data_IF_582088458673
#
_entry.id   IF_582088458673
#
_cell.length_a   1.000
_cell.length_b   1.000
_cell.length_c   1.000
_cell.angle_alpha   90.00
_cell.angle_beta   90.00
_cell.angle_gamma   90.00
#
_symmetry.space_group_name_H-M   'P 1'
#
loop_
_entity.id
_entity.type
_entity.pdbx_description
1 polymer ?
#
# COMPACT_ATOMS: atom_id res chain seq x y z
N UNK A 1 -38.15 -58.83 20.49
CA UNK A 1 -38.59 -59.25 19.47
C UNK A 1 -38.30 -58.10 18.02
N UNK A 2 -37.67 -59.22 17.11
CA UNK A 2 -36.85 -58.98 15.78
C UNK A 2 -38.11 -57.96 14.46
N UNK A 3 -37.30 -56.89 14.13
CA UNK A 3 -38.28 -56.77 12.78
C UNK A 3 -36.77 -55.72 11.71
N UNK A 4 -35.96 -56.59 11.28
CA UNK A 4 -35.38 -55.89 10.23
C UNK A 4 -36.32 -55.69 9.29
N UNK A 5 -36.01 -54.72 8.33
CA UNK A 5 -36.56 -54.44 7.26
C UNK A 5 -35.00 -53.92 5.84
N UNK A 6 -34.96 -54.35 5.13
CA UNK A 6 -33.77 -54.94 4.03
C UNK A 6 -34.05 -53.57 2.89
N UNK A 7 -32.76 -53.61 2.24
CA UNK A 7 -31.96 -52.89 1.41
C UNK A 7 -32.63 -52.95 0.18
N UNK A 8 -32.53 -51.65 -0.89
CA UNK A 8 -32.87 -51.24 -2.26
C UNK A 8 -34.05 -51.38 -2.96
N UNK A 9 -33.90 -50.64 -3.43
CA UNK A 9 -34.09 -50.26 -5.29
C UNK A 9 -33.44 -49.26 -6.04
N UNK A 10 -32.48 -49.33 -7.08
CA UNK A 10 -31.83 -48.80 -7.94
C UNK A 10 -33.01 -47.99 -8.83
N UNK A 11 -33.28 -46.71 -9.16
CA UNK A 11 -33.75 -46.23 -10.55
C UNK A 11 -32.44 -45.68 -11.06
N UNK A 12 -32.08 -46.22 -12.23
CA UNK A 12 -31.11 -45.64 -13.35
C UNK A 12 -32.17 -44.60 -14.34
N UNK A 13 -32.32 -43.26 -14.46
CA UNK A 13 -32.34 -42.67 -15.74
C UNK A 13 -31.21 -41.87 -15.37
N UNK A 14 -30.86 -41.75 -16.94
CA UNK A 14 -29.91 -41.71 -17.97
C UNK A 14 -29.45 -39.98 -17.74
N UNK A 15 -28.16 -39.53 -17.64
CA UNK A 15 -27.38 -38.66 -17.72
C UNK A 15 -27.36 -38.14 -19.40
N UNK A 16 -28.21 -37.12 -19.32
CA UNK A 16 -28.16 -35.81 -20.70
C UNK A 16 -26.62 -35.02 -20.10
N UNK A 17 -25.03 -35.02 -20.72
CA UNK A 17 -24.68 -34.14 -20.28
C UNK A 17 -24.62 -33.20 -21.51
N UNK A 18 -24.98 -32.02 -20.63
CA UNK A 18 -24.80 -30.99 -21.60
C UNK A 18 -23.49 -30.12 -20.86
N UNK A 19 -22.42 -30.22 -21.96
CA UNK A 19 -21.01 -29.88 -21.93
C UNK A 19 -21.23 -28.39 -21.89
N UNK A 20 -20.89 -27.70 -21.01
CA UNK A 20 -20.90 -26.27 -20.52
C UNK A 20 -19.16 -25.72 -21.15
N UNK A 21 -18.87 -25.86 -22.34
CA UNK A 21 -17.93 -24.95 -22.63
C UNK A 21 -17.79 -23.60 -21.46
N UNK A 22 -17.08 -23.69 -20.68
CA UNK A 22 -16.64 -22.41 -19.88
C UNK A 22 -15.32 -22.05 -20.67
N UNK A 23 -15.91 -20.96 -21.45
CA UNK A 23 -15.21 -20.19 -21.67
C UNK A 23 -13.96 -19.35 -20.64
N UNK A 24 -13.01 -19.54 -20.34
CA UNK A 24 -12.03 -18.79 -19.31
C UNK A 24 -12.11 -17.38 -19.93
N UNK A 25 -12.51 -16.63 -19.04
CA UNK A 25 -12.11 -15.26 -19.21
C UNK A 25 -11.03 -14.66 -19.85
N UNK A 26 -11.57 -14.06 -20.81
CA UNK A 26 -10.04 -13.59 -21.74
C UNK A 26 -9.22 -12.64 -20.77
N UNK A 27 -8.33 -12.79 -20.35
CA UNK A 27 -7.50 -11.49 -19.85
C UNK A 27 -7.29 -10.55 -20.49
N UNK A 28 -8.14 -9.47 -20.02
CA UNK A 28 -7.82 -8.19 -20.61
C UNK A 28 -6.89 -7.12 -20.29
N UNK A 29 -5.75 -7.45 -20.63
CA UNK A 29 -4.30 -6.90 -20.67
C UNK A 29 -4.41 -5.14 -20.80
N UNK A 30 -4.67 -4.65 -19.65
CA UNK A 30 -4.46 -3.27 -19.39
C UNK A 30 -3.43 -2.54 -20.52
N UNK A 31 -3.98 -1.82 -21.49
CA UNK A 31 -3.37 -0.94 -22.60
C UNK A 31 -2.31 -0.30 -22.09
N UNK A 32 -1.37 -0.88 -21.26
CA UNK A 32 0.25 0.12 -20.98
C UNK A 32 1.13 -0.34 -21.22
N UNK A 33 1.84 0.09 -22.23
CA UNK A 33 3.61 -0.21 -22.71
C UNK A 33 3.96 -1.01 -21.01
N UNK A 34 4.67 -2.08 -21.68
CA UNK A 34 5.52 -3.13 -20.24
C UNK A 34 5.83 -1.97 -19.20
N UNK A 35 6.00 -1.96 -18.12
CA UNK A 35 6.47 -0.97 -16.89
C UNK A 35 7.77 -1.27 -17.35
N UNK A 36 8.08 0.01 -17.45
CA UNK A 36 9.57 0.69 -17.41
C UNK A 36 10.00 0.25 -15.92
N UNK A 37 11.56 0.46 -15.28
CA UNK A 37 11.91 0.77 -14.10
C UNK A 37 11.16 2.05 -13.46
N UNK A 38 10.15 1.50 -12.53
CA UNK A 38 9.60 2.35 -11.29
C UNK A 38 11.07 3.44 -10.86
N UNK A 39 10.31 4.98 -11.15
CA UNK A 39 11.09 5.92 -10.31
C UNK A 39 10.10 6.52 -9.37
N UNK A 40 9.48 6.26 -8.40
CA UNK A 40 8.08 6.51 -7.78
C UNK A 40 8.67 7.25 -6.58
N UNK A 41 7.52 7.96 -5.84
CA UNK A 41 7.37 9.04 -4.62
C UNK A 41 6.09 8.60 -4.22
N UNK A 42 6.11 8.52 -2.95
CA UNK A 42 4.36 8.25 -1.96
C UNK A 42 4.53 9.57 -1.31
N UNK A 43 3.18 10.51 -1.69
CA UNK A 43 2.91 11.39 -0.56
C UNK A 43 1.65 11.69 -0.35
N UNK A 44 1.11 11.89 0.90
CA UNK A 44 0.02 11.68 1.56
C UNK A 44 -1.04 12.95 0.46
N UNK A 45 -2.28 12.26 0.47
CA UNK A 45 -3.29 13.27 0.20
C UNK A 45 -4.48 13.24 1.78
N UNK A 46 -4.36 12.04 2.19
CA UNK A 46 -5.28 11.64 3.52
C UNK A 46 -4.22 11.35 4.34
N UNK A 47 -4.32 11.82 6.08
CA UNK A 47 -3.21 11.80 6.71
C UNK A 47 -3.57 11.04 8.24
N UNK A 48 -4.89 10.68 7.91
CA UNK A 48 -5.67 9.98 9.52
C UNK A 48 -5.24 8.77 9.76
N UNK A 49 -3.95 8.27 9.37
CA UNK A 49 -3.39 6.77 9.66
C UNK A 49 -3.07 6.87 10.82
N UNK A 50 -2.46 7.62 11.92
CA UNK A 50 -1.08 7.15 12.81
C UNK A 50 -1.66 7.27 13.90
N UNK A 51 -2.93 8.10 14.36
CA UNK A 51 -3.54 7.63 15.79
C UNK A 51 -4.65 7.97 15.47
N UNK A 52 -5.74 7.63 16.56
CA UNK A 52 -7.10 7.77 16.98
C UNK A 52 -7.03 8.64 18.07
N UNK A 53 -6.28 9.67 18.54
CA UNK A 53 -6.32 10.77 19.06
C UNK A 53 -6.96 12.27 18.75
N UNK A 54 -7.89 12.78 19.04
CA UNK A 54 -7.53 14.15 18.00
C UNK A 54 -7.10 14.87 18.38
N UNK A 55 -6.45 15.70 17.41
CA UNK A 55 -5.46 16.99 17.30
C UNK A 55 -5.40 17.47 18.47
N UNK A 56 -6.43 17.94 19.34
CA UNK A 56 -6.09 18.89 20.73
C UNK A 56 -5.40 18.00 22.11
N UNK A 57 -5.32 16.87 21.72
CA UNK A 57 -5.15 15.73 23.04
C UNK A 57 -3.79 16.11 23.37
N UNK A 58 -2.81 15.63 22.24
CA UNK A 58 -1.40 15.44 22.02
C UNK A 58 -0.18 16.62 21.84
N UNK A 59 0.10 17.55 22.69
CA UNK A 59 0.74 18.63 22.68
C UNK A 59 2.06 18.68 22.09
N UNK A 60 2.54 19.58 21.79
CA UNK A 60 3.73 19.31 20.52
C UNK A 60 4.81 18.08 21.40
N UNK A 61 4.77 17.18 20.22
CA UNK A 61 5.96 16.05 20.45
C UNK A 61 6.97 16.60 20.03
N UNK A 62 7.88 16.92 20.80
CA UNK A 62 8.66 17.46 21.28
C UNK A 62 10.42 16.03 20.58
N UNK A 63 9.49 15.41 19.96
CA UNK A 63 10.62 14.75 19.65
C UNK A 63 10.14 14.10 17.89
N UNK A 64 9.23 14.60 17.42
CA UNK A 64 8.72 14.09 16.16
C UNK A 64 8.97 14.98 15.43
N UNK A 65 9.78 15.22 14.40
CA UNK A 65 10.56 15.91 13.31
C UNK A 65 9.66 16.06 12.03
N UNK A 66 8.10 14.77 12.24
CA UNK A 66 7.41 14.35 11.26
C UNK A 66 5.88 15.55 11.38
N UNK A 67 5.78 16.20 12.10
CA UNK A 67 4.49 16.94 12.39
C UNK A 67 3.31 16.10 13.04
N UNK A 68 2.23 16.80 12.47
CA UNK A 68 0.95 16.22 13.58
C UNK A 68 0.40 14.57 13.28
N UNK A 69 0.51 14.19 13.81
CA UNK A 69 -0.05 12.16 13.62
C UNK A 69 -1.28 12.01 14.26
N UNK A 70 -2.07 13.20 14.76
CA UNK A 70 -3.46 12.92 15.27
C UNK A 70 -4.06 13.26 14.24
N UNK A 71 -5.45 12.70 14.38
CA UNK A 71 -6.79 12.68 13.74
C UNK A 71 -7.44 13.60 13.89
N UNK A 72 -7.86 14.31 12.33
CA UNK A 72 -8.33 15.86 12.05
C UNK A 72 -9.93 15.48 11.61
N UNK A 73 -10.51 16.50 11.57
CA UNK A 73 -11.63 16.21 11.44
C UNK A 73 -11.89 16.93 9.99
N UNK A 74 -10.87 17.28 8.92
CA UNK A 74 -10.48 18.25 8.01
C UNK A 74 -9.40 17.64 7.29
N UNK A 75 -9.11 18.19 6.09
CA UNK A 75 -8.07 17.00 5.29
C UNK A 75 -7.17 18.11 5.18
N UNK A 76 -6.23 17.31 5.57
CA UNK A 76 -4.35 18.15 5.98
C UNK A 76 -3.59 17.94 4.64
N UNK A 77 -4.08 18.50 3.78
CA UNK A 77 -3.87 18.71 2.25
C UNK A 77 -3.50 19.91 1.81
N UNK A 78 -2.17 20.47 0.89
CA UNK A 78 -2.09 21.88 0.64
C UNK A 78 -2.18 21.68 -1.15
N UNK A 79 -3.50 21.70 -2.29
CA UNK A 79 -3.14 21.73 -3.27
C UNK A 79 -1.71 22.70 -4.27
N UNK A 80 -1.64 24.00 -3.85
CA UNK A 80 -0.21 24.39 -4.42
C UNK A 80 0.63 23.28 -4.17
N UNK A 81 1.06 22.87 -3.06
CA UNK A 81 2.31 22.23 -2.69
C UNK A 81 2.31 20.90 -3.44
N UNK A 82 1.65 19.82 -3.71
CA UNK A 82 0.77 19.17 -4.87
C UNK A 82 1.31 19.38 -6.02
N UNK A 83 0.89 20.39 -6.35
CA UNK A 83 1.42 20.85 -7.67
C UNK A 83 2.59 21.04 -8.42
N UNK A 84 3.23 21.58 -7.14
CA UNK A 84 4.40 21.92 -6.79
C UNK A 84 5.30 20.51 -7.40
N UNK A 85 5.16 19.64 -6.20
CA UNK A 85 5.75 18.26 -6.14
C UNK A 85 5.46 17.40 -7.37
N UNK A 86 4.51 17.32 -8.20
CA UNK A 86 4.06 16.70 -9.04
C UNK A 86 4.77 17.04 -10.15
N UNK A 87 5.15 18.36 -10.21
CA UNK A 87 5.51 19.14 -11.77
C UNK A 87 7.30 19.04 -11.57
N UNK A 88 7.63 18.69 -10.40
CA UNK A 88 8.95 18.52 -9.79
C UNK A 88 9.33 17.33 -10.05
N UNK A 89 8.67 16.30 -9.92
CA UNK A 89 8.35 14.59 -10.09
C UNK A 89 8.83 14.83 -11.47
N UNK A 90 7.86 15.39 -12.62
CA UNK A 90 8.09 14.83 -13.86
C UNK A 90 9.50 15.63 -14.51
N UNK A 91 9.92 16.96 -13.80
CA UNK A 91 11.19 17.48 -14.18
C UNK A 91 12.34 16.73 -13.76
N UNK A 92 12.32 15.87 -13.39
CA UNK A 92 13.30 15.16 -12.67
C UNK A 92 13.40 13.59 -13.10
N UNK A 93 12.68 13.27 -14.15
CA UNK A 93 12.35 12.26 -14.93
C UNK A 93 11.63 10.62 -14.26
N UNK A 94 11.17 11.35 -13.11
CA UNK A 94 10.34 10.08 -12.07
C UNK A 94 8.94 10.10 -12.70
N UNK A 95 8.79 8.97 -12.55
CA UNK A 95 7.37 8.01 -13.45
C UNK A 95 6.25 7.53 -12.94
N UNK A 96 6.25 7.77 -11.83
CA UNK A 96 5.65 6.96 -11.06
C UNK A 96 5.36 7.68 -9.62
N UNK A 97 4.09 8.09 -9.13
CA UNK A 97 3.31 8.42 -7.87
C UNK A 97 2.34 7.40 -7.46
N UNK A 98 3.12 7.35 -6.14
CA UNK A 98 2.06 6.73 -5.06
C UNK A 98 1.46 7.28 -3.81
N UNK A 99 -0.09 7.49 -4.03
CA UNK A 99 -1.04 8.51 -3.49
C UNK A 99 -1.24 7.80 -2.04
N UNK A 100 -1.33 8.30 -1.17
CA UNK A 100 -1.88 7.64 -0.14
C UNK A 100 -3.10 8.14 0.40
N UNK A 101 -4.54 8.14 0.46
CA UNK A 101 -5.62 8.45 -0.01
C UNK A 101 -6.60 8.58 1.38
N UNK A 102 -6.50 7.29 1.91
CA UNK A 102 -7.19 7.61 3.71
C UNK A 102 -8.50 8.60 3.32
N UNK A 103 -8.80 9.54 4.11
CA UNK A 103 -10.30 10.01 4.78
C UNK A 103 -10.44 11.47 3.00
N UNK A 104 -9.21 11.19 2.55
CA UNK A 104 -9.18 12.20 1.03
C UNK A 104 -10.27 12.26 -0.13
N UNK A 105 -10.89 11.08 -0.11
CA UNK A 105 -11.75 11.46 -0.86
C UNK A 105 -13.23 10.90 -0.45
N UNK A 106 -14.40 11.81 -1.33
CA UNK A 106 -15.76 11.87 -0.81
C UNK A 106 -16.64 10.36 -1.70
N UNK A 107 -15.55 9.29 -0.97
CA UNK A 107 -16.34 7.96 -1.44
C UNK A 107 -17.87 7.44 -1.72
N UNK A 108 -18.27 6.93 -2.56
CA UNK A 108 -19.94 6.60 -3.14
C UNK A 108 -20.37 5.69 -1.63
N UNK A 109 -19.44 4.69 -1.93
CA UNK A 109 -19.64 3.23 -1.00
C UNK A 109 -19.42 3.33 0.14
N UNK A 110 -18.39 4.53 0.73
CA UNK A 110 -18.84 4.67 2.30
C UNK A 110 -18.35 6.81 2.36
N UNK A 111 -19.52 7.52 2.14
CA UNK A 111 -19.52 8.42 2.66
C UNK A 111 -18.85 9.45 3.69
N UNK A 112 -19.19 8.29 4.80
CA UNK A 112 -19.08 8.69 6.33
C UNK A 112 -17.19 8.59 6.28
N UNK A 113 -16.55 8.65 5.37
CA UNK A 113 -14.89 8.64 5.93
C UNK A 113 -14.69 9.62 5.41
N UNK A 114 -15.50 10.63 4.53
CA UNK A 114 -14.74 11.59 4.29
C UNK A 114 -14.49 12.46 5.71
N UNK A 115 -13.99 13.73 5.33
CA UNK A 115 -13.53 14.60 6.51
C UNK A 115 -13.88 16.13 5.64
N UNK A 116 -14.18 17.42 6.57
CA UNK A 116 -14.06 18.43 5.24
C UNK A 116 -12.69 18.84 4.80
N UNK A 117 -13.31 18.90 3.65
CA UNK A 117 -12.17 19.34 2.79
C UNK A 117 -11.74 18.45 1.73
N UNK A 118 -12.19 16.90 1.92
CA UNK A 118 -12.37 15.50 1.52
C UNK A 118 -12.66 15.63 -0.53
N UNK A 119 -11.81 15.66 -1.15
CA UNK A 119 -12.15 15.83 -3.32
C UNK A 119 -13.17 14.86 -3.46
N UNK A 120 -14.40 15.99 -3.83
CA UNK A 120 -15.15 14.71 -5.28
C UNK A 120 -14.58 13.85 -6.00
N UNK A 121 -14.88 12.60 -6.10
CA UNK A 121 -14.43 11.59 -7.46
C UNK A 121 -13.76 12.10 -8.57
N UNK A 122 -14.90 13.10 -8.96
CA UNK A 122 -14.89 13.71 -10.20
C UNK A 122 -13.34 14.88 -10.25
N UNK A 123 -13.40 15.86 -9.37
CA UNK A 123 -12.33 16.33 -8.82
C UNK A 123 -11.01 15.25 -9.05
N UNK A 124 -10.84 14.80 -8.36
CA UNK A 124 -10.04 13.63 -8.22
C UNK A 124 -9.17 12.62 -9.56
N UNK A 125 -10.53 12.53 -10.46
CA UNK A 125 -10.17 11.94 -11.55
C UNK A 125 -9.74 12.73 -12.63
N UNK A 126 -9.92 14.36 -12.52
CA UNK A 126 -9.48 14.99 -13.26
C UNK A 126 -7.98 15.29 -12.48
N UNK A 127 -7.49 15.07 -11.63
CA UNK A 127 -6.11 15.09 -11.36
C UNK A 127 -5.19 13.86 -11.93
N UNK A 128 -5.94 12.59 -11.47
CA UNK A 128 -5.57 11.38 -12.01
C UNK A 128 -5.01 11.38 -14.09
N UNK A 129 -6.20 11.49 -14.13
CA UNK A 129 -5.70 12.24 -15.68
C UNK A 129 -4.49 13.52 -16.25
N UNK A 130 -4.38 14.40 -15.17
CA UNK A 130 -3.52 15.18 -15.48
C UNK A 130 -1.94 14.85 -14.87
N UNK A 131 -2.22 13.71 -13.95
CA UNK A 131 -0.67 12.78 -13.13
C UNK A 131 -0.17 12.42 -14.69
N UNK A 132 -0.96 11.17 -15.09
CA UNK A 132 -1.30 10.46 -16.61
C UNK A 132 -0.11 11.68 -17.88
N UNK A 133 -0.88 12.68 -18.12
CA UNK A 133 -0.47 12.96 -18.78
C UNK A 133 0.92 14.14 -18.86
N UNK A 134 1.31 13.95 -17.39
CA UNK A 134 2.67 14.46 -17.10
C UNK A 134 3.60 13.48 -17.49
N UNK A 135 3.24 12.01 -17.25
CA UNK A 135 3.79 10.70 -17.44
C UNK A 135 4.25 10.33 -16.00
N UNK A 136 3.63 10.61 -15.36
CA UNK A 136 3.47 9.74 -13.72
C UNK A 136 2.63 9.18 -13.94
N UNK A 137 2.55 7.97 -13.75
CA UNK A 137 1.93 6.92 -13.16
C UNK A 137 1.23 6.97 -11.54
N UNK A 138 0.20 7.41 -11.65
CA UNK A 138 -1.04 7.30 -10.09
C UNK A 138 -1.25 6.02 -10.13
N UNK A 139 -0.54 5.70 -8.48
CA UNK A 139 -0.91 4.21 -7.85
C UNK A 139 -1.43 4.63 -6.58
N UNK A 140 -2.84 4.04 -6.39
CA UNK A 140 -3.58 4.11 -4.77
C UNK A 140 -2.69 3.18 -4.08
N UNK A 141 -2.56 4.38 -2.58
CA UNK A 141 -2.47 3.58 -1.82
C UNK A 141 -3.97 3.32 -0.42
N UNK A 142 -3.87 2.54 0.17
CA UNK A 142 -5.04 2.80 1.12
C UNK A 142 -4.80 1.70 2.21
N UNK A 143 -3.74 2.17 3.59
CA UNK A 143 -2.97 1.23 4.41
C UNK A 143 -4.25 0.67 5.42
N UNK A 144 -4.26 -0.55 5.46
CA UNK A 144 -5.03 -2.02 6.05
C UNK A 144 -4.59 -2.41 7.13
N UNK A 145 -3.07 -1.81 7.36
CA UNK A 145 -2.66 -2.17 8.62
C UNK A 145 -3.29 -2.08 9.80
N UNK A 146 -3.41 -2.41 10.85
CA UNK A 146 -4.20 -1.95 12.10
C UNK A 146 -3.29 -0.85 13.01
N UNK A 147 -2.50 -0.24 12.64
CA UNK A 147 -1.70 0.46 13.89
C UNK A 147 -1.58 2.07 12.26
N UNK A 148 -2.49 1.88 11.26
CA UNK A 148 -1.79 3.08 9.95
C UNK A 148 -3.59 3.19 9.74
N UNK A 149 -4.69 2.35 9.98
CA UNK A 149 -6.02 1.95 9.72
C UNK A 149 -6.96 3.43 10.42
N UNK A 150 -6.58 4.43 11.13
CA UNK A 150 -7.75 5.60 11.85
C UNK A 150 -8.17 6.30 11.22
N UNK A 151 -7.79 6.10 9.46
CA UNK A 151 -8.62 6.67 8.43
C UNK A 151 -10.19 6.11 8.33
N UNK A 152 -10.61 4.82 8.53
CA UNK A 152 -11.38 3.88 8.76
C UNK A 152 -12.50 4.32 9.58
N UNK A 153 -12.23 5.56 10.65
CA UNK A 153 -12.91 5.35 11.88
C UNK A 153 -13.57 4.39 12.22
N UNK A 154 -14.74 4.45 13.05
CA UNK A 154 -15.13 3.17 13.80
C UNK A 154 -14.47 2.03 13.21
N UNK A 155 -14.94 1.53 11.91
CA UNK A 155 -14.25 0.20 11.54
C UNK A 155 -12.73 -0.28 11.20
N UNK A 156 -11.92 0.59 11.84
CA UNK A 156 -10.70 0.16 12.54
C UNK A 156 -10.83 -0.38 13.61
N UNK A 157 -12.06 -0.19 14.43
CA UNK A 157 -12.56 -0.76 15.80
C UNK A 157 -13.18 -2.13 15.76
N UNK A 158 -13.39 -2.74 13.98
CA UNK A 158 -14.22 -3.79 13.38
C UNK A 158 -13.07 -4.69 12.93
N UNK A 159 -11.60 -4.66 13.11
CA UNK A 159 -10.80 -5.09 12.52
C UNK A 159 -11.25 -6.89 12.75
N UNK A 160 -10.94 -7.60 11.18
CA UNK A 160 -11.31 -8.74 11.16
C UNK A 160 -12.59 -9.26 11.13
N UNK A 161 -13.85 -8.54 11.33
CA UNK A 161 -15.31 -8.84 11.46
C UNK A 161 -16.13 -9.12 9.35
N UNK A 162 -16.62 -9.32 9.90
CA UNK A 162 -17.49 -9.46 8.33
C UNK A 162 -18.15 -7.66 7.83
N UNK A 163 -17.92 -7.06 8.55
CA UNK A 163 -18.33 -5.42 8.38
C UNK A 163 -17.02 -5.08 8.26
N UNK A 164 -16.17 -5.28 8.92
CA UNK A 164 -14.99 -4.75 8.57
C UNK A 164 -14.58 -4.93 6.69
N UNK A 165 -14.43 -6.70 6.49
CA UNK A 165 -14.08 -6.96 5.13
C UNK A 165 -14.89 -6.65 3.85
N UNK A 166 -15.92 -6.26 4.37
CA UNK A 166 -17.15 -5.73 3.18
C UNK A 166 -16.92 -4.57 3.41
N UNK A 167 -16.47 -3.28 4.03
CA UNK A 167 -15.75 -2.03 3.41
C UNK A 167 -14.81 -2.10 2.88
N UNK A 168 -13.28 -2.69 3.48
CA UNK A 168 -12.63 -3.04 3.04
C UNK A 168 -12.60 -3.45 1.46
N UNK A 169 -13.46 -4.70 1.17
CA UNK A 169 -13.37 -4.98 0.18
C UNK A 169 -14.08 -3.61 -1.08
N UNK A 170 -15.18 -2.88 -0.54
CA UNK A 170 -16.02 -2.22 -1.42
C UNK A 170 -15.18 -0.53 -1.63
N UNK A 171 -14.39 -0.21 -0.56
CA UNK A 171 -13.00 0.49 -1.01
C UNK A 171 -12.22 0.23 -1.92
N UNK A 172 -11.73 -0.88 -1.72
CA UNK A 172 -10.79 -1.61 -3.30
C UNK A 172 -11.47 -1.38 -4.02
N UNK A 173 -12.43 -1.90 -4.35
CA UNK A 173 -13.20 -1.65 -5.46
C UNK A 173 -13.66 -0.54 -6.02
N UNK A 174 -13.99 0.54 -5.37
CA UNK A 174 -14.48 1.86 -5.59
C UNK A 174 -13.10 2.21 -6.33
N UNK A 175 -11.80 2.06 -5.32
CA UNK A 175 -10.92 2.77 -5.54
C UNK A 175 -10.23 2.64 -6.84
N UNK A 176 -9.78 1.49 -6.74
CA UNK A 176 -9.72 0.74 -8.38
C UNK A 176 -10.37 1.47 -9.80
N UNK A 177 -11.83 0.94 -9.45
CA UNK A 177 -12.93 2.04 -10.66
C UNK A 177 -12.07 3.42 -10.64
N UNK A 178 -11.99 4.23 -9.52
CA UNK A 178 -12.16 5.62 -9.35
C UNK A 178 -10.14 5.72 -10.20
N UNK A 179 -9.11 4.76 -9.87
CA UNK A 179 -8.15 4.99 -10.45
C UNK A 179 -8.00 4.34 -11.90
N UNK A 180 -9.36 4.03 -12.51
CA UNK A 180 -9.11 3.20 -14.08
C UNK A 180 -8.41 1.87 -14.20
N UNK A 181 -8.63 0.88 -12.91
CA UNK A 181 -8.24 -0.49 -13.06
C UNK A 181 -5.99 -0.02 -12.64
N UNK A 182 -5.83 0.58 -11.95
CA UNK A 182 -4.32 0.92 -11.82
C UNK A 182 -3.36 -0.48 -11.94
N UNK A 183 -2.58 -0.47 -12.49
CA UNK A 183 -1.51 -1.90 -12.11
C UNK A 183 -1.08 -2.38 -10.98
N UNK A 184 -1.15 -1.24 -10.49
CA UNK A 184 -0.41 -1.55 -8.79
C UNK A 184 -1.87 -1.10 -7.77
N UNK A 185 -1.51 -1.88 -7.01
CA UNK A 185 -2.86 -1.47 -5.37
C UNK A 185 -1.54 -1.33 -4.47
N UNK A 186 -1.53 -0.65 -3.21
CA UNK A 186 -0.43 -0.82 -2.00
C UNK A 186 -1.68 -0.70 -0.85
N UNK A 187 -1.43 -1.86 -0.16
CA UNK A 187 -2.36 -1.85 0.90
C UNK A 187 -1.86 -2.28 1.98
N UNK A 188 -0.35 -1.11 1.99
CA UNK A 188 0.20 -0.70 3.69
C UNK A 188 0.73 -2.13 4.16
N UNK A 189 0.20 -2.45 5.66
CA UNK A 189 0.04 -3.66 5.81
C UNK A 189 1.48 -3.75 6.82
N UNK A 190 1.95 -2.34 7.12
CA UNK A 190 3.33 -2.43 8.45
C UNK A 190 3.06 -1.89 9.65
N UNK A 191 4.51 -2.38 9.80
CA UNK A 191 4.09 -1.96 11.60
C UNK A 191 3.62 -2.35 12.53
N UNK A 192 2.35 -3.88 12.34
CA UNK A 192 1.38 -4.39 12.98
C UNK A 192 2.03 -4.84 14.23
N UNK A 193 2.50 -4.19 15.40
CA UNK A 193 3.06 -4.26 16.50
C UNK A 193 1.96 -3.98 17.75
N UNK A 194 2.39 -4.16 19.13
CA UNK A 194 1.96 -3.82 20.05
C UNK A 194 2.61 -2.32 20.28
N UNK A 195 3.86 -2.52 20.11
CA UNK A 195 4.93 -1.09 20.38
C UNK A 195 3.91 0.35 19.66
N UNK A 196 3.73 0.00 18.36
CA UNK A 196 3.10 1.58 17.87
C UNK A 196 1.12 1.34 18.26
N UNK A 197 0.97 0.41 18.61
CA UNK A 197 -0.40 0.48 19.42
C UNK A 197 -0.57 1.35 20.45
N UNK A 198 0.72 1.54 21.62
CA UNK A 198 0.67 2.41 22.32
C UNK A 198 0.19 3.89 22.29
N UNK A 199 0.27 4.44 20.80
CA UNK A 199 -0.58 5.64 20.52
C UNK A 199 -1.69 6.04 20.32
N UNK A 200 -2.23 4.57 20.83
CA UNK A 200 -4.29 4.82 20.57
C UNK A 200 -4.75 4.48 21.89
N UNK A 201 -6.37 4.89 21.58
CA UNK A 201 -6.88 4.89 22.24
C UNK A 201 -7.46 3.53 22.30
N UNK A 202 -7.82 3.23 20.94
CA UNK A 202 -8.48 1.80 21.12
C UNK A 202 -7.51 0.54 19.90
N UNK A 203 -7.36 -0.37 20.92
CA UNK A 203 -5.54 -1.06 20.57
C UNK A 203 -6.70 -2.36 20.12
N UNK A 204 -6.37 -2.52 18.46
CA UNK A 204 -6.75 -3.97 17.83
C UNK A 204 -5.72 -4.36 17.36
N UNK A 205 -5.16 -5.58 17.26
CA UNK A 205 -3.88 -5.90 16.48
C UNK A 205 -4.40 -7.60 16.13
N UNK A 206 -3.89 -7.80 14.96
CA UNK A 206 -4.07 -9.19 14.48
C UNK A 206 -2.75 -9.98 14.46
N UNK A 207 -2.68 -10.93 14.30
CA UNK A 207 -1.38 -11.72 14.79
C UNK A 207 -1.36 -13.36 13.80
N UNK A 208 -0.43 -13.98 13.52
CA UNK A 208 -0.19 -15.63 12.72
C UNK A 208 -0.95 -15.61 12.01
N UNK A 209 -2.40 -16.59 12.25
CA UNK A 209 -2.84 -16.91 11.01
C UNK A 209 -4.23 -16.01 11.17
N UNK A 210 -4.73 -15.15 11.72
CA UNK A 210 -5.83 -13.90 11.35
C UNK A 210 -5.30 -12.99 10.84
N UNK A 211 -3.91 -12.45 11.03
CA UNK A 211 -3.06 -11.83 10.41
C UNK A 211 -2.92 -12.06 8.65
N UNK A 212 -2.90 -13.18 8.63
CA UNK A 212 -2.54 -14.26 7.01
C UNK A 212 -4.15 -14.29 6.50
N UNK A 213 -5.06 -14.49 7.07
CA UNK A 213 -6.12 -14.79 6.27
C UNK A 213 -7.04 -13.06 5.53
N UNK A 214 -6.48 -12.43 6.68
CA UNK A 214 -7.03 -10.95 6.51
C UNK A 214 -6.12 -10.41 5.17
N UNK A 215 -4.72 -10.75 5.24
CA UNK A 215 -3.92 -10.01 3.85
C UNK A 215 -4.32 -10.70 2.86
N UNK A 216 -4.65 -12.12 3.00
CA UNK A 216 -4.70 -12.97 1.94
C UNK A 216 -6.09 -12.88 1.20
N UNK A 217 -7.26 -12.07 2.05
CA UNK A 217 -8.30 -11.93 1.49
C UNK A 217 -8.17 -10.81 1.07
N UNK A 218 -7.53 -9.29 1.59
CA UNK A 218 -7.93 -8.18 1.13
C UNK A 218 -7.01 -7.99 -0.47
N UNK A 219 -5.69 -9.06 -0.44
CA UNK A 219 -5.16 -9.11 -1.70
C UNK A 219 -5.95 -9.41 -2.83
N UNK A 220 -6.67 -10.93 -2.65
CA UNK A 220 -7.72 -11.36 -3.21
C UNK A 220 -8.40 -10.17 -4.23
N UNK A 221 -9.36 -9.18 -2.78
CA UNK A 221 -9.95 -8.73 -3.45
C UNK A 221 -9.18 -7.25 -4.50
N UNK A 222 -8.03 -7.34 -4.37
CA UNK A 222 -7.08 -6.28 -5.20
C UNK A 222 -7.15 -7.19 -6.71
N UNK A 223 -6.81 -8.26 -6.58
CA UNK A 223 -6.34 -9.05 -7.83
C UNK A 223 -7.51 -9.42 -8.46
N UNK A 224 -9.36 -9.07 -7.81
CA UNK A 224 -10.40 -9.59 -8.58
C UNK A 224 -10.67 -8.59 -9.35
N UNK A 225 -10.19 -7.34 -9.02
CA UNK A 225 -10.03 -6.29 -9.95
C UNK A 225 -9.05 -6.28 -11.28
N UNK A 226 -8.56 -7.58 -11.12
CA UNK A 226 -7.34 -7.31 -12.36
C UNK A 226 -6.38 -6.60 -12.18
N UNK A 227 -5.93 -6.26 -10.68
CA UNK A 227 -5.00 -5.42 -10.13
C UNK A 227 -4.09 -6.18 -8.98
N UNK A 228 -2.60 -5.59 -9.29
CA UNK A 228 -1.47 -6.47 -8.85
C UNK A 228 -1.61 -5.92 -6.82
N UNK A 229 -1.67 -6.82 -5.73
CA UNK A 229 -1.53 -6.13 -4.96
C UNK A 229 -0.18 -5.77 -4.39
N UNK A 230 0.39 -4.59 -3.72
CA UNK A 230 2.00 -4.49 -3.38
C UNK A 230 1.53 -3.88 -1.85
N UNK A 231 2.51 -4.28 -1.12
CA UNK A 231 2.32 -4.42 0.81
C UNK A 231 4.14 -3.77 0.57
N UNK A 232 3.96 -3.18 2.56
CA UNK A 232 5.09 -3.34 3.12
C UNK A 232 5.67 -4.27 3.75
N UNK A 233 7.27 -4.75 3.46
CA UNK A 233 7.38 -6.21 3.88
C UNK A 233 7.92 -6.44 5.09
N UNK A 234 7.91 -5.82 6.00
CA UNK A 234 8.36 -5.43 6.97
C UNK A 234 7.63 -6.64 8.32
N UNK A 235 6.75 -7.43 8.02
CA UNK A 235 6.25 -8.67 8.66
C UNK A 235 7.17 -9.49 8.66
N UNK A 236 7.94 -9.43 7.35
CA UNK A 236 9.14 -11.01 7.13
C UNK A 236 10.12 -10.28 8.20
N UNK A 237 10.57 -9.71 8.88
CA UNK A 237 11.67 -8.90 9.91
C UNK A 237 11.31 -10.44 11.40
N UNK A 238 10.25 -10.21 11.59
CA UNK A 238 10.02 -10.92 12.72
C UNK A 238 9.56 -12.75 12.66
N UNK A 239 9.17 -12.48 11.24
CA UNK A 239 8.20 -13.72 10.76
C UNK A 239 8.59 -14.35 9.47
N UNK A 240 10.37 -14.59 9.54
CA UNK A 240 10.55 -14.64 8.27
C UNK A 240 10.38 -16.15 7.59
N UNK A 241 10.08 -17.06 8.12
CA UNK A 241 9.67 -18.56 7.86
C UNK A 241 8.24 -18.35 7.06
N UNK A 242 7.58 -17.73 8.11
CA UNK A 242 5.71 -18.02 7.53
C UNK A 242 6.02 -17.29 6.66
N UNK A 243 6.44 -16.09 6.30
CA UNK A 243 6.10 -15.07 5.31
C UNK A 243 6.60 -15.74 3.92
N UNK A 244 7.88 -16.58 4.16
CA UNK A 244 8.10 -17.12 2.62
C UNK A 244 7.56 -18.40 2.12
N UNK A 245 7.08 -18.94 3.46
CA UNK A 245 6.18 -19.80 3.27
C UNK A 245 4.45 -19.41 2.54
N UNK A 246 4.12 -18.25 3.17
CA UNK A 246 2.86 -18.14 2.92
C UNK A 246 2.38 -17.30 2.20
N UNK A 247 3.51 -16.06 1.65
CA UNK A 247 3.50 -14.92 0.81
C UNK A 247 3.14 -15.54 -0.51
N UNK A 248 2.54 -14.80 -1.27
CA UNK A 248 2.25 -15.21 -2.62
C UNK A 248 3.03 -14.28 -3.70
N UNK A 249 3.41 -14.93 -4.49
CA UNK A 249 4.74 -14.26 -5.00
C UNK A 249 4.03 -13.12 -6.60
N UNK A 250 3.15 -13.12 -6.44
CA UNK A 250 2.60 -12.70 -7.19
C UNK A 250 2.13 -10.84 -6.71
N UNK A 251 2.67 -10.78 -5.26
CA UNK A 251 3.01 -9.80 -4.03
C UNK A 251 3.67 -8.62 -4.58
N UNK A 252 3.50 -7.58 -4.92
CA UNK A 252 4.90 -7.03 -4.88
C UNK A 252 5.14 -6.09 -3.21
N UNK A 253 6.78 -6.60 -3.37
CA UNK A 253 7.63 -6.24 -1.92
C UNK A 253 7.50 -4.81 -1.72
N UNK A 254 7.70 -3.98 -0.76
CA UNK A 254 8.36 -3.22 -0.68
C UNK A 254 9.08 -3.02 1.00
N UNK A 255 10.62 -3.86 0.78
CA UNK A 255 11.21 -3.41 2.06
C UNK A 255 11.50 -2.19 2.04
N UNK A 256 11.52 -1.83 3.38
CA UNK A 256 12.25 -0.64 3.97
C UNK A 256 13.47 -0.45 4.77
N UNK A 257 14.03 0.83 5.00
CA UNK A 257 15.18 1.25 5.94
C UNK A 257 15.59 2.37 5.83
N UNK A 258 15.85 2.93 7.09
CA UNK A 258 16.07 4.23 6.95
C UNK A 258 17.04 4.82 7.40
N UNK A 259 18.03 4.29 8.14
CA UNK A 259 18.97 4.71 8.08
C UNK A 259 19.82 5.17 7.01
N UNK A 260 21.38 5.54 7.80
CA UNK A 260 22.32 5.83 6.54
C UNK A 260 22.96 4.69 6.40
N UNK A 261 23.16 3.71 7.21
CA UNK A 261 24.40 2.27 6.49
C UNK A 261 23.18 1.29 7.05
N UNK A 262 23.54 0.19 5.50
CA UNK A 262 22.74 -0.37 5.00
C UNK A 262 23.88 -1.80 5.48
N UNK A 263 23.93 -2.59 6.70
CA UNK A 263 24.77 -3.93 6.96
C UNK A 263 24.00 -5.02 7.30
N UNK A 264 23.80 -5.95 6.22
CA UNK A 264 22.80 -6.89 5.90
C UNK A 264 23.42 -7.84 7.46
N UNK A 265 24.59 -8.05 7.57
CA UNK A 265 25.36 -8.86 8.54
C UNK A 265 24.94 -8.13 10.25
N UNK A 266 24.44 -7.17 10.47
CA UNK A 266 23.88 -6.26 11.77
C UNK A 266 22.47 -5.76 11.90
N UNK A 267 21.61 -5.92 10.49
CA UNK A 267 20.23 -5.55 10.45
C UNK A 267 19.42 -6.36 9.65
N UNK A 268 18.08 -6.94 10.27
CA UNK A 268 17.57 -7.66 9.77
C UNK A 268 16.59 -6.84 8.65
N UNK A 269 16.25 -5.90 8.69
CA UNK A 269 15.79 -5.50 8.23
C UNK A 269 16.67 -5.20 6.60
N UNK A 270 17.92 -4.61 6.99
CA UNK A 270 18.72 -4.84 5.64
C UNK A 270 19.27 -6.11 5.02
N UNK A 271 18.58 -7.33 5.34
CA UNK A 271 18.81 -8.34 5.21
C UNK A 271 17.52 -8.95 4.54
N UNK A 272 16.69 -8.65 4.82
CA UNK A 272 15.59 -9.11 4.11
C UNK A 272 15.38 -8.00 3.05
N UNK A 273 15.80 -7.25 2.00
CA UNK A 273 16.02 -7.10 0.82
C UNK A 273 16.64 -8.74 -0.03
N UNK A 274 18.33 -9.11 0.91
CA UNK A 274 18.48 -10.11 -0.03
C UNK A 274 17.87 -11.01 0.26
N UNK A 275 17.04 -11.29 1.18
CA UNK A 275 16.50 -12.80 1.23
C UNK A 275 15.31 -12.88 0.30
N UNK A 276 13.95 -11.35 0.42
CA UNK A 276 13.17 -11.74 -0.28
C UNK A 276 13.80 -11.97 -1.67
N UNK A 277 14.73 -11.46 -2.51
CA UNK A 277 15.36 -11.57 -3.61
C UNK A 277 15.45 -12.87 -3.53
N UNK A 278 16.50 -13.37 -2.66
CA UNK A 278 16.61 -15.06 -2.90
C UNK A 278 15.74 -15.87 -3.08
N UNK A 279 14.54 -15.55 -2.52
CA UNK A 279 13.21 -15.98 -2.59
C UNK A 279 12.36 -16.41 -3.50
N UNK A 280 12.37 -15.14 -4.87
CA UNK A 280 12.56 -14.86 -5.99
C UNK A 280 11.02 -13.75 -5.98
N UNK A 281 11.52 -13.32 -4.92
CA UNK A 281 10.04 -12.21 -4.79
C UNK A 281 10.83 -10.50 -5.54
N UNK A 282 9.56 -10.22 -6.38
CA UNK A 282 9.70 -8.92 -7.00
C UNK A 282 9.71 -7.71 -6.13
N UNK A 283 10.63 -6.64 -5.92
CA UNK A 283 10.57 -5.92 -4.88
C UNK A 283 10.98 -4.33 -5.94
N UNK A 284 10.11 -3.46 -4.89
CA UNK A 284 10.53 -1.95 -5.01
C UNK A 284 10.63 -1.57 -3.89
N UNK A 285 12.37 -1.50 -3.65
CA UNK A 285 12.90 -1.46 -2.12
C UNK A 285 12.39 0.53 -1.65
N UNK A 286 12.37 0.42 -0.72
CA UNK A 286 11.76 1.85 -0.35
C UNK A 286 13.16 2.52 1.04
N UNK A 287 13.48 3.69 0.18
CA UNK A 287 14.62 4.73 0.65
C UNK A 287 13.62 5.92 1.27
N UNK A 288 14.11 6.97 1.96
CA UNK A 288 13.60 7.87 3.03
C UNK A 288 14.44 9.04 3.01
N UNK A 289 14.31 10.51 2.94
CA UNK A 289 14.73 11.47 3.75
C UNK A 289 14.50 12.05 4.64
N UNK A 290 13.76 11.09 5.34
CA UNK A 290 13.15 11.15 6.97
C UNK A 290 14.40 10.88 8.11
N UNK A 291 14.77 9.88 8.64
CA UNK A 291 15.90 9.85 9.10
C UNK A 291 17.34 10.24 8.77
N UNK A 292 17.46 10.72 7.68
CA UNK A 292 19.38 10.25 6.93
C UNK A 292 18.83 10.87 5.82
N UNK A 293 19.75 11.92 4.92
CA UNK A 293 19.53 12.58 3.80
C UNK A 293 20.35 11.91 2.85
N UNK A 294 21.18 10.77 2.89
CA UNK A 294 22.22 9.78 2.22
C UNK A 294 21.18 8.65 2.29
N UNK A 295 19.94 8.21 3.20
CA UNK A 295 19.52 6.78 2.85
C UNK A 295 19.14 6.47 1.46
N UNK A 296 18.08 7.44 0.85
CA UNK A 296 18.03 6.92 -0.61
C UNK A 296 18.85 6.53 -1.51
N UNK A 297 19.52 7.18 -1.83
CA UNK A 297 20.51 7.14 -2.05
C UNK A 297 21.71 5.47 -1.76
N UNK A 298 22.24 5.49 -0.76
CA UNK A 298 22.39 4.12 -0.15
C UNK A 298 21.43 3.22 -0.45
N UNK A 299 20.70 3.09 -0.29
CA UNK A 299 19.25 2.09 -0.63
C UNK A 299 19.41 1.85 -1.74
N UNK A 300 19.42 2.68 -3.12
CA UNK A 300 19.96 2.24 -4.24
C UNK A 300 21.12 1.47 -4.96
N UNK A 301 22.22 2.27 -4.20
CA UNK A 301 23.37 1.70 -4.49
C UNK A 301 23.67 0.13 -3.75
N UNK A 302 22.85 -0.14 -2.83
CA UNK A 302 22.85 -1.34 -1.90
C UNK A 302 21.87 -2.25 -3.06
N UNK A 303 21.05 -2.11 -3.39
CA UNK A 303 20.11 -2.91 -3.93
C UNK A 303 20.19 -3.33 -5.52
N UNK A 304 20.97 -2.18 -6.14
CA UNK A 304 21.63 -2.52 -7.52
C UNK A 304 22.63 -3.34 -7.58
N UNK A 305 23.45 -3.20 -6.18
CA UNK A 305 24.71 -4.33 -6.21
C UNK A 305 24.13 -5.56 -5.85
N UNK A 306 23.43 -5.74 -5.33
CA UNK A 306 22.79 -6.91 -4.90
C UNK A 306 21.64 -8.04 -4.89
N UNK A 307 20.78 -7.34 -5.46
CA UNK A 307 19.33 -7.74 -6.13
C UNK A 307 19.98 -7.98 -7.74
N UNK A 308 18.62 -9.08 -7.77
CA UNK A 308 18.73 -9.55 -9.19
C UNK A 308 18.24 -8.44 -9.73
N UNK A 309 18.64 -8.25 -11.02
CA UNK A 309 18.17 -6.77 -12.15
C UNK A 309 16.26 -7.56 -12.47
N UNK A 310 15.82 -9.01 -12.83
CA UNK A 310 15.08 -9.30 -12.96
C UNK A 310 13.64 -8.80 -12.23
N UNK A 311 14.66 -9.10 -10.90
CA UNK A 311 13.47 -9.00 -9.20
C UNK A 311 13.40 -7.45 -9.08
N UNK A 312 14.87 -6.49 -9.48
CA UNK A 312 14.23 -5.16 -9.13
C UNK A 312 13.51 -4.95 -9.67
N UNK A 313 12.30 -4.11 -9.32
CA UNK A 313 11.29 -3.23 -10.67
C UNK A 313 11.63 -1.58 -10.04
N UNK A 314 12.02 -1.36 -9.16
CA UNK A 314 12.07 0.16 -8.78
C UNK A 314 12.49 0.42 -7.74
N UNK A 315 12.46 1.70 -7.52
CA UNK A 315 12.54 2.48 -6.11
C UNK A 315 11.41 2.88 -5.52
N UNK A 316 11.06 3.64 -4.51
CA UNK A 316 10.39 4.20 -4.11
C UNK A 316 10.94 5.13 -2.90
N UNK A 317 10.72 6.38 -2.62
CA UNK A 317 11.40 7.49 -2.24
C UNK A 317 9.69 7.56 -1.32
N UNK A 318 9.81 7.51 0.09
CA UNK A 318 8.99 8.25 0.88
C UNK A 318 9.38 8.78 1.90
N UNK A 319 9.23 10.12 1.73
CA UNK A 319 9.77 11.07 3.18
C UNK A 319 8.64 11.20 4.01
N UNK A 320 7.18 10.56 4.35
CA UNK A 320 6.64 10.62 5.55
C UNK A 320 6.58 11.60 5.87
N UNK A 321 6.42 12.74 5.17
CA UNK A 321 6.05 14.47 5.29
C UNK A 321 4.63 14.50 4.82
N UNK A 322 3.79 15.55 5.37
CA UNK A 322 2.53 16.14 4.65
C UNK A 322 2.94 17.16 3.82
N UNK A 323 1.62 16.85 2.71
CA UNK A 323 1.28 17.81 1.93
C UNK A 323 1.05 19.07 2.04
N UNK A 324 2.03 19.42 2.91
CA UNK A 324 1.65 21.16 3.47
C UNK A 324 3.08 22.27 3.04
N UNK A 325 2.61 23.51 2.93
CA UNK A 325 3.68 24.13 3.03
C UNK A 325 4.67 24.35 3.93
N UNK A 326 4.63 23.54 5.23
CA UNK A 326 5.80 23.51 5.75
C UNK A 326 6.63 22.29 5.95
N UNK A 327 5.92 21.58 5.19
CA UNK A 327 7.14 20.68 3.93
C UNK A 327 7.71 20.51 3.40
N UNK A 328 7.08 21.55 2.70
CA UNK A 328 7.50 21.83 1.15
C UNK A 328 8.89 21.29 0.19
N UNK A 329 9.73 22.15 1.30
CA UNK A 329 11.23 22.32 1.28
C UNK A 329 11.79 21.02 1.13
N UNK A 330 11.66 20.23 2.40
CA UNK A 330 11.99 19.12 2.74
C UNK A 330 11.35 17.67 1.55
N UNK A 331 10.26 17.64 0.74
CA UNK A 331 9.92 16.97 0.09
C UNK A 331 10.76 17.58 -1.13
N UNK A 332 10.34 18.56 -1.40
CA UNK A 332 11.43 18.68 -2.69
C UNK A 332 12.88 18.10 -2.98
N UNK A 333 13.39 18.17 -2.13
CA UNK A 333 14.80 17.54 -1.48
C UNK A 333 14.62 15.89 -1.55
N UNK A 334 13.02 15.26 -1.43
CA UNK A 334 13.12 13.90 -1.51
C UNK A 334 13.23 13.44 -3.35
N UNK A 335 12.58 14.84 -4.12
CA UNK A 335 12.42 14.80 -5.54
C UNK A 335 14.10 14.82 -6.00
N UNK A 336 14.54 15.62 -5.29
CA UNK A 336 16.14 15.71 -5.68
C UNK A 336 17.02 14.75 -5.66
N UNK A 337 16.93 14.32 -4.88
CA UNK A 337 17.53 12.70 -4.38
C UNK A 337 17.45 11.78 -5.50
N UNK A 338 16.08 11.63 -5.29
CA UNK A 338 15.61 11.17 -6.73
C UNK A 338 16.12 11.02 -8.03
N UNK A 339 16.15 12.12 -8.22
CA UNK A 339 16.77 12.61 -9.30
C UNK A 339 18.25 12.68 -9.81
N UNK A 340 19.37 13.02 -8.50
CA UNK A 340 20.39 12.22 -8.74
C UNK A 340 20.48 10.79 -9.17
N UNK A 341 19.85 10.28 -8.48
CA UNK A 341 19.67 8.31 -8.64
C UNK A 341 19.20 7.79 -10.39
N UNK A 342 18.33 8.92 -10.84
CA UNK A 342 18.22 8.46 -12.02
C UNK A 342 19.36 8.70 -13.36
N UNK A 343 19.87 10.48 -12.72
CA UNK A 343 20.98 10.50 -13.95
C UNK A 343 22.40 9.90 -13.50
N UNK A 344 22.56 9.58 -12.28
CA UNK A 344 23.58 8.78 -12.27
C UNK A 344 23.56 7.20 -12.13
N UNK A 345 23.04 6.76 -13.28
CA UNK A 345 22.69 5.57 -13.34
C UNK A 345 22.05 5.33 -14.50
#
# INVERSE_FOLDING_TARGET
MNGRVSRRRFIQTGAAAAAWAAGAPKAVRAQGAAPGFAWGALWHMGTNMWSDLPEQTQGPHKTDNVGIKDQADYLRFDEASWQALTARMKAAGMNQVVIDLGEALQYQSHPELAVKGSWPIARFRAELARLRAMGLEPIPKLNFSTTHDTWLKEYSRQVSTPVYYKVCADMIREVCEIFDRPRLFHLGYDEESAEYKLRYHYVVLRQGDLWWHDFLLLSKEVEKQGVRPWIWSDYYWNHPAEFLNRMPKSVLQSNWYYEAKLDPGKNKCVKAYLDLDKAGFEQVPTGSNWSSDVNFRNTVAFCRKNLAPERLKGFLMASWLYTLPAWQEKNLQAVAQVEEMIRGG
#
